data_IF_425708372701
#
_entry.id   IF_425708372701
#
_cell.length_a   1.000
_cell.length_b   1.000
_cell.length_c   1.000
_cell.angle_alpha   90.00
_cell.angle_beta   90.00
_cell.angle_gamma   90.00
#
_symmetry.space_group_name_H-M   'P 1'
#
loop_
_entity.id
_entity.type
_entity.pdbx_description
1 polymer ?
#
# COMPACT_ATOMS: atom_id res chain seq x y z
N UNK A 1 -9.39 -16.61 -44.37
CA UNK A 1 -8.07 -16.49 -43.48
C UNK A 1 -7.45 -15.42 -43.04
N UNK A 2 -7.18 -14.67 -44.35
CA UNK A 2 -6.15 -13.21 -44.05
C UNK A 2 -7.53 -12.65 -42.91
N UNK A 3 -8.66 -12.31 -43.06
CA UNK A 3 -9.40 -11.21 -42.52
C UNK A 3 -9.64 -11.89 -40.63
N UNK A 4 -9.70 -13.47 -40.63
CA UNK A 4 -9.81 -13.65 -39.52
C UNK A 4 -8.19 -13.81 -38.57
N UNK A 5 -7.74 -13.68 -39.19
CA UNK A 5 -5.91 -13.67 -38.95
C UNK A 5 -5.79 -11.99 -38.70
N UNK A 6 -6.38 -11.37 -38.93
CA UNK A 6 -6.68 -10.05 -38.70
C UNK A 6 -7.41 -9.88 -37.13
N UNK A 7 -7.99 -10.10 -37.38
CA UNK A 7 -9.68 -9.33 -36.47
C UNK A 7 -8.75 -10.29 -34.80
N UNK A 8 -8.29 -11.45 -35.20
CA UNK A 8 -7.22 -12.31 -34.07
C UNK A 8 -6.43 -11.30 -33.71
N UNK A 9 -5.24 -10.26 -34.11
CA UNK A 9 -4.66 -9.77 -33.82
C UNK A 9 -4.94 -8.53 -33.39
N UNK A 10 -5.77 -8.02 -33.83
CA UNK A 10 -6.55 -6.41 -32.96
C UNK A 10 -7.07 -6.69 -31.43
N UNK A 11 -7.95 -8.08 -31.57
CA UNK A 11 -8.19 -8.62 -30.03
C UNK A 11 -7.17 -8.65 -28.99
N UNK A 12 -6.14 -9.37 -29.14
CA UNK A 12 -4.42 -9.09 -28.66
C UNK A 12 -4.56 -8.18 -28.02
N UNK A 13 -4.38 -6.79 -28.75
CA UNK A 13 -4.00 -5.63 -28.29
C UNK A 13 -5.01 -4.82 -28.07
N UNK A 14 -5.99 -5.11 -27.98
CA UNK A 14 -7.53 -4.50 -26.84
C UNK A 14 -7.19 -4.33 -25.78
N UNK A 15 -6.86 -5.25 -24.99
CA UNK A 15 -6.45 -5.16 -23.27
C UNK A 15 -5.39 -4.94 -22.72
N UNK A 16 -5.37 -3.63 -22.37
CA UNK A 16 -4.47 -3.25 -22.10
C UNK A 16 -3.57 -4.84 -20.92
N UNK A 17 -2.21 -4.84 -21.55
CA UNK A 17 -1.72 -5.52 -20.64
C UNK A 17 -2.00 -5.22 -19.15
N UNK A 18 -2.39 -5.68 -18.21
CA UNK A 18 -3.55 -5.85 -16.81
C UNK A 18 -1.91 -5.90 -16.21
N UNK A 19 -1.46 -5.74 -15.07
CA UNK A 19 -0.17 -6.07 -14.04
C UNK A 19 0.09 -7.24 -14.34
N UNK A 20 1.40 -7.57 -14.45
CA UNK A 20 2.38 -8.67 -14.39
C UNK A 20 1.69 -9.20 -13.07
N UNK A 21 1.11 -10.90 -14.04
CA UNK A 21 0.48 -11.40 -12.66
C UNK A 21 0.87 -11.79 -11.89
N UNK A 22 0.83 -11.15 -10.97
CA UNK A 22 1.24 -11.47 -9.47
C UNK A 22 1.81 -10.12 -8.77
N UNK A 23 2.10 -8.66 -9.69
CA UNK A 23 2.32 -7.96 -8.90
C UNK A 23 1.12 -6.80 -8.17
N UNK A 24 -0.23 -7.68 -8.48
CA UNK A 24 -1.36 -7.13 -7.58
C UNK A 24 -1.34 -7.50 -6.20
N UNK A 25 -1.03 -9.16 -5.92
CA UNK A 25 -1.09 -10.22 -5.44
C UNK A 25 0.02 -9.65 -4.08
N UNK A 26 1.06 -9.27 -4.85
CA UNK A 26 2.44 -8.96 -4.06
C UNK A 26 2.03 -7.70 -3.20
N UNK A 27 1.77 -6.74 -3.88
CA UNK A 27 1.02 -5.43 -3.39
C UNK A 27 0.17 -5.36 -2.17
N UNK A 28 -0.93 -6.50 -2.67
CA UNK A 28 -2.25 -6.43 -1.34
C UNK A 28 -0.81 -7.25 -0.18
N UNK A 29 -0.15 -8.07 -0.35
CA UNK A 29 0.84 -8.79 0.55
C UNK A 29 1.59 -8.40 1.42
N UNK A 30 1.69 -7.08 0.78
CA UNK A 30 2.68 -6.14 1.26
C UNK A 30 1.90 -4.99 2.12
N UNK A 31 1.02 -4.50 1.64
CA UNK A 31 -0.11 -3.85 2.52
C UNK A 31 -0.66 -4.66 3.76
N UNK A 32 -1.26 -6.18 3.63
CA UNK A 32 -1.22 -6.85 4.55
C UNK A 32 0.10 -6.78 5.75
N UNK A 33 0.79 -7.16 5.41
CA UNK A 33 2.20 -7.39 6.08
C UNK A 33 2.65 -6.13 7.10
N UNK A 34 2.70 -4.95 6.17
CA UNK A 34 2.80 -3.58 7.09
C UNK A 34 2.14 -3.62 8.11
N UNK A 35 0.59 -3.67 8.40
CA UNK A 35 -0.48 -3.60 8.89
C UNK A 35 0.03 -4.36 10.17
N UNK A 36 -0.01 -5.86 9.93
CA UNK A 36 -0.09 -6.93 10.83
C UNK A 36 1.89 -6.14 11.71
N UNK A 37 2.62 -6.00 10.89
CA UNK A 37 4.02 -5.93 11.58
C UNK A 37 3.89 -4.29 12.44
N UNK A 38 3.06 -3.16 12.09
CA UNK A 38 2.58 -1.76 12.71
C UNK A 38 1.83 -2.44 13.95
N UNK A 39 0.79 -2.99 14.22
CA UNK A 39 0.21 -4.03 15.56
C UNK A 39 1.13 -4.44 16.57
N UNK A 40 2.06 -5.29 16.03
CA UNK A 40 3.35 -6.11 16.79
C UNK A 40 4.12 -4.71 17.43
N UNK A 41 4.41 -3.69 16.74
CA UNK A 41 5.92 -2.92 16.59
C UNK A 41 7.19 -3.28 16.04
N UNK A 42 7.07 -4.70 15.39
CA UNK A 42 7.71 -4.99 14.18
C UNK A 42 8.16 -4.58 13.26
N UNK A 43 8.38 -2.55 13.25
CA UNK A 43 8.72 -2.19 12.06
C UNK A 43 10.32 -1.58 11.89
N UNK A 44 10.73 -1.62 10.72
CA UNK A 44 12.15 -1.12 10.48
C UNK A 44 12.20 0.06 9.27
N UNK A 45 13.01 0.68 9.05
CA UNK A 45 13.23 1.58 8.34
C UNK A 45 13.51 1.34 7.13
N UNK A 46 13.99 0.44 6.64
CA UNK A 46 13.46 -0.58 5.19
C UNK A 46 12.12 -0.84 5.02
N UNK A 47 11.37 -0.47 5.75
CA UNK A 47 9.56 -0.90 5.49
C UNK A 47 9.07 0.58 4.69
N UNK A 48 9.86 1.66 4.40
CA UNK A 48 9.51 2.42 3.90
C UNK A 48 10.27 2.77 2.59
N UNK A 49 9.33 4.23 2.10
CA UNK A 49 10.96 4.35 1.01
C UNK A 49 11.22 5.34 1.57
N UNK A 50 13.34 5.39 0.95
CA UNK A 50 14.04 5.92 1.88
C UNK A 50 14.16 7.21 1.58
N UNK A 51 13.03 7.80 0.77
CA UNK A 51 13.60 9.23 0.66
C UNK A 51 12.03 9.86 1.67
N UNK A 52 11.58 8.98 3.03
CA UNK A 52 10.38 9.60 3.33
C UNK A 52 8.77 9.27 2.72
N UNK A 53 8.20 9.55 3.91
CA UNK A 53 6.71 10.21 3.10
C UNK A 53 6.00 10.89 3.53
N UNK A 54 5.11 11.63 2.91
CA UNK A 54 3.91 12.71 3.23
C UNK A 54 2.84 11.92 4.04
N UNK A 55 2.87 12.58 5.06
CA UNK A 55 1.68 12.13 6.18
C UNK A 55 0.64 13.48 6.11
N UNK A 56 -0.97 12.92 6.17
CA UNK A 56 -1.86 13.63 7.04
C UNK A 56 -1.99 13.35 8.05
N UNK A 57 -1.78 14.75 9.03
CA UNK A 57 -2.50 14.11 10.46
C UNK A 57 -4.05 14.69 10.65
N UNK A 58 -4.50 13.63 11.82
CA UNK A 58 -5.89 14.56 12.28
C UNK A 58 -6.06 15.54 13.33
N UNK A 59 -4.69 15.91 13.59
CA UNK A 59 -3.79 17.12 14.28
C UNK A 59 -4.63 18.42 13.38
N UNK A 60 -5.03 18.67 12.16
CA UNK A 60 -5.36 19.59 11.19
C UNK A 60 -4.32 20.19 10.87
N UNK A 61 -4.15 20.47 10.03
CA UNK A 61 -2.70 20.80 9.44
C UNK A 61 -2.34 20.53 7.62
N UNK A 62 -1.69 20.96 7.21
CA UNK A 62 -0.75 20.26 5.73
C UNK A 62 -0.12 18.98 6.01
N UNK A 63 0.03 18.43 4.66
CA UNK A 63 1.55 17.45 4.94
C UNK A 63 2.39 17.54 5.61
N UNK A 64 2.39 16.55 6.50
CA UNK A 64 3.93 16.59 7.27
C UNK A 64 5.33 15.31 6.46
N UNK A 65 6.07 16.34 6.40
CA UNK A 65 7.34 15.21 5.90
C UNK A 65 7.44 14.39 6.89
N UNK A 66 7.87 12.81 6.88
CA UNK A 66 8.63 12.13 7.76
C UNK A 66 9.33 11.39 7.35
N UNK A 67 10.56 10.66 7.97
CA UNK A 67 11.62 10.38 7.49
C UNK A 67 11.57 8.91 7.56
N UNK A 68 11.99 7.58 7.01
CA UNK A 68 11.88 6.55 7.94
C UNK A 68 12.28 6.21 9.02
N UNK A 69 13.17 6.63 9.52
CA UNK A 69 13.19 6.73 10.98
C UNK A 69 12.37 7.05 11.95
N UNK A 70 11.79 8.44 11.88
CA UNK A 70 10.22 9.38 13.23
C UNK A 70 9.07 8.23 12.02
N UNK A 71 9.38 7.41 11.13
CA UNK A 71 8.02 6.36 10.99
C UNK A 71 8.10 5.12 12.10
N UNK A 72 9.28 4.70 12.41
CA UNK A 72 9.59 3.94 13.14
C UNK A 72 9.52 4.22 14.40
N UNK A 73 10.14 5.49 14.75
CA UNK A 73 9.97 5.97 16.44
C UNK A 73 8.14 6.48 16.43
N UNK A 74 7.93 6.85 15.78
CA UNK A 74 6.21 6.87 16.08
C UNK A 74 5.27 5.83 16.28
N UNK A 75 5.78 4.89 15.49
CA UNK A 75 4.88 3.39 15.71
C UNK A 75 5.48 2.59 16.95
N UNK A 76 7.15 2.51 17.34
CA UNK A 76 7.47 1.68 18.14
C UNK A 76 7.11 2.60 19.84
N UNK A 77 7.52 3.79 19.65
CA UNK A 77 7.32 4.77 21.01
C UNK A 77 5.99 4.89 21.40
N UNK A 78 4.92 4.82 20.41
CA UNK A 78 3.07 5.05 20.75
C UNK A 78 2.52 4.09 21.69
N UNK A 79 2.12 4.64 22.76
CA UNK A 79 1.23 3.81 23.85
C UNK A 79 0.43 3.22 23.16
N UNK A 80 -0.09 3.68 22.27
CA UNK A 80 -1.33 2.66 21.62
C UNK A 80 -0.33 1.44 20.66
N UNK A 81 -1.78 0.92 20.14
CA UNK A 81 -1.25 -0.25 19.72
C UNK A 81 -2.27 -0.25 18.41
N UNK A 82 -1.98 -0.06 17.02
CA UNK A 82 -2.95 0.08 16.08
C UNK A 82 -3.19 -1.38 15.19
N UNK A 83 -4.19 -1.63 15.77
CA UNK A 83 -4.61 -3.31 15.61
C UNK A 83 -5.64 -3.32 14.90
N UNK A 84 -5.37 -3.00 13.23
CA UNK A 84 -5.97 -2.84 11.85
C UNK A 84 -6.13 -3.85 10.80
N UNK A 85 -6.73 -4.33 10.26
CA UNK A 85 -7.19 -4.45 9.07
C UNK A 85 -7.42 -3.87 7.89
N UNK A 86 -6.63 -3.93 6.59
CA UNK A 86 -7.16 -3.40 5.35
C UNK A 86 -8.63 -3.89 4.76
N UNK A 87 -9.10 -3.18 4.17
CA UNK A 87 -10.17 -3.69 3.96
C UNK A 87 -10.71 -3.14 2.21
N UNK A 88 -11.29 -3.87 1.57
CA UNK A 88 -11.52 -3.16 0.31
C UNK A 88 -10.56 -2.77 -0.46
N UNK A 89 -9.22 -3.50 -0.51
CA UNK A 89 -7.78 -2.73 -1.44
C UNK A 89 -8.37 -2.96 -2.77
N UNK A 90 -7.76 -1.45 -3.01
CA UNK A 90 -8.00 -1.14 -4.72
C UNK A 90 -6.16 -0.94 -4.95
N UNK A 91 -6.34 -1.04 -6.07
CA UNK A 91 -4.42 -1.08 -6.83
C UNK A 91 -4.68 -0.83 -7.96
N UNK A 92 -4.12 0.30 -8.26
CA UNK A 92 -4.20 1.06 -9.89
C UNK A 92 -2.44 1.14 -10.11
N UNK A 93 -1.98 0.07 -11.12
CA UNK A 93 -0.33 0.32 -11.04
C UNK A 93 -0.21 1.15 -12.54
N UNK A 94 0.46 2.40 -12.05
CA UNK A 94 0.86 3.21 -12.82
C UNK A 94 2.11 3.58 -13.42
N UNK A 95 2.35 4.31 -14.31
CA UNK A 95 3.69 4.98 -15.08
C UNK A 95 3.91 3.64 -16.36
N UNK A 96 4.76 4.14 -17.32
CA UNK A 96 4.84 3.19 -18.75
C UNK A 96 5.83 1.94 -17.99
N UNK A 97 7.10 2.24 -17.22
CA UNK A 97 7.44 1.30 -16.64
C UNK A 97 6.55 0.05 -15.06
N UNK A 98 5.78 0.39 -14.68
CA UNK A 98 4.78 0.04 -14.01
C UNK A 98 5.27 -0.15 -12.66
N UNK A 99 6.35 0.80 -12.09
CA UNK A 99 7.64 1.07 -11.27
C UNK A 99 6.33 1.62 -10.17
N UNK A 100 5.62 2.06 -10.21
CA UNK A 100 4.43 2.80 -9.17
C UNK A 100 3.08 2.12 -8.85
N UNK A 101 2.59 2.20 -7.79
CA UNK A 101 1.31 2.10 -7.69
C UNK A 101 0.47 2.75 -7.14
N UNK A 102 -0.75 3.02 -7.08
CA UNK A 102 -1.62 3.68 -6.34
C UNK A 102 -2.65 2.94 -5.46
N UNK A 103 -2.26 2.78 -3.88
CA UNK A 103 -3.41 1.76 -3.24
C UNK A 103 -4.34 2.66 -2.42
N UNK A 104 -5.57 2.48 -2.60
CA UNK A 104 -6.44 2.87 -1.89
C UNK A 104 -7.24 2.32 -0.81
N UNK A 105 -7.55 1.84 0.71
CA UNK A 105 -7.99 0.91 0.88
C UNK A 105 -8.80 1.29 2.26
N UNK A 106 -9.82 0.85 2.89
CA UNK A 106 -9.98 1.54 4.22
C UNK A 106 -9.28 0.43 5.06
N UNK A 107 -9.44 1.09 6.31
CA UNK A 107 -8.28 0.47 7.32
C UNK A 107 -9.75 0.63 8.53
N UNK A 108 -9.88 -0.74 9.33
CA UNK A 108 -10.68 -1.22 10.11
C UNK A 108 -9.99 -1.69 11.37
N UNK A 109 -10.85 -1.20 12.81
CA UNK A 109 -9.66 -1.99 13.83
C UNK A 109 -10.08 -1.19 14.86
N UNK A 110 -9.12 -1.53 15.93
CA UNK A 110 -9.61 -0.65 17.41
C UNK A 110 -7.49 -0.36 17.31
N UNK A 111 -7.66 1.10 18.15
CA UNK A 111 -6.91 1.60 18.65
C UNK A 111 -6.79 1.20 20.10
N UNK A 112 -5.85 0.07 20.73
CA UNK A 112 -5.22 -0.22 21.73
C UNK A 112 -4.41 0.35 22.49
N UNK A 113 -5.11 0.86 24.15
CA UNK A 113 -4.32 1.18 24.70
C UNK A 113 -4.27 0.40 26.50
N UNK A 114 -2.96 0.15 26.78
CA UNK A 114 -2.94 -0.90 28.08
C UNK A 114 -4.01 -1.86 28.08
N UNK A 115 -4.14 -2.76 26.70
CA UNK A 115 -5.21 -3.67 26.61
C UNK A 115 -6.76 -3.54 26.44
N UNK A 116 -6.84 -2.41 26.46
CA UNK A 116 -8.13 -1.29 26.06
C UNK A 116 -8.17 -0.28 25.25
N UNK A 117 -9.50 -0.76 24.37
CA UNK A 117 -9.89 -0.04 22.70
C UNK A 117 -9.98 1.49 23.34
#
# INVERSE_FOLDING_TARGET
MKKTIIILTVLLFAFPTDAVAGDREDLVAAIEKRWIDTAKKQISPGDSNPAGAWLATSQGGLWQFQTPAETVTMITDSPNTLIFQPMHINIQIMGSKKDVAHAAYYLVGNIMRDGKP
#
